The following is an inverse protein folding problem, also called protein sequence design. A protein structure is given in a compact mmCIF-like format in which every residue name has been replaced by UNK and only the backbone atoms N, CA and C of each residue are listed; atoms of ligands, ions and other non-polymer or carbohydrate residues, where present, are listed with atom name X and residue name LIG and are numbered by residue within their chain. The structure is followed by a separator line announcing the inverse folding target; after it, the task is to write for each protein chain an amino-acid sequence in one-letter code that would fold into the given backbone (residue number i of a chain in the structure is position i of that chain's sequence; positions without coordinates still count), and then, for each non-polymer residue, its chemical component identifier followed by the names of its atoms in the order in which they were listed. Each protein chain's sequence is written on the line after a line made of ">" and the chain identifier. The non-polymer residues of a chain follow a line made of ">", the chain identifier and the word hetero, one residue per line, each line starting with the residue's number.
data_IF_619894833330
#
_entry.id   IF_619894833330
#
_cell.length_a   1.000
_cell.length_b   1.000
_cell.length_c   1.000
_cell.angle_alpha   90.00
_cell.angle_beta   90.00
_cell.angle_gamma   90.00
#
_symmetry.space_group_name_H-M   'P 1'
#
loop_
_entity.id
_entity.type
_entity.pdbx_description
1 polymer ?
#
# COMPACT_ATOMS: atom_id res chain seq x y z
N UNK A 1 -2.05 -13.60 56.60
CA UNK A 1 -1.62 -13.35 55.38
C UNK A 1 -0.61 -14.24 54.76
N UNK A 2 -1.11 -14.97 53.38
CA UNK A 2 0.50 -15.95 53.63
C UNK A 2 0.89 -15.82 51.65
N UNK A 3 1.83 -15.07 51.83
CA UNK A 3 2.53 -15.00 49.85
C UNK A 3 2.42 -16.70 49.53
N UNK A 4 2.09 -16.80 48.54
CA UNK A 4 2.03 -18.28 48.40
C UNK A 4 3.05 -17.92 46.82
N UNK A 5 4.03 -19.12 46.43
CA UNK A 5 4.80 -19.42 45.51
C UNK A 5 4.85 -18.71 43.96
N UNK A 6 5.39 -17.87 43.37
CA UNK A 6 5.14 -17.64 42.00
C UNK A 6 6.03 -18.15 41.47
N UNK A 7 5.32 -19.57 40.40
CA UNK A 7 5.57 -20.66 39.58
C UNK A 7 5.85 -19.81 38.20
N UNK A 8 7.29 -19.26 37.40
CA UNK A 8 7.65 -19.14 36.53
C UNK A 8 7.38 -20.72 35.62
N UNK A 9 6.11 -20.85 34.86
CA UNK A 9 6.40 -21.53 33.96
C UNK A 9 6.91 -21.12 32.83
N UNK A 10 8.32 -21.59 32.80
CA UNK A 10 9.47 -22.19 31.39
C UNK A 10 9.07 -23.15 30.80
N UNK A 11 8.89 -23.06 29.82
CA UNK A 11 9.01 -24.25 29.12
C UNK A 11 7.88 -24.19 27.68
N UNK A 12 8.65 -23.99 26.84
CA UNK A 12 9.33 -24.57 25.94
C UNK A 12 9.14 -25.74 25.62
N UNK A 13 8.69 -25.80 23.84
CA UNK A 13 8.20 -26.97 23.18
C UNK A 13 7.33 -26.88 22.15
N UNK A 14 7.92 -26.26 21.30
CA UNK A 14 6.60 -26.04 19.84
C UNK A 14 7.46 -25.85 18.69
N UNK A 15 8.56 -26.49 18.03
CA UNK A 15 8.55 -26.79 16.90
C UNK A 15 9.84 -25.65 16.34
N UNK A 16 10.94 -25.82 16.71
CA UNK A 16 11.99 -25.20 16.60
C UNK A 16 12.84 -25.06 14.90
N UNK A 17 12.17 -25.23 13.58
CA UNK A 17 12.21 -24.99 12.40
C UNK A 17 11.64 -24.25 11.46
N UNK A 18 10.55 -22.88 12.02
CA UNK A 18 9.59 -22.05 11.53
C UNK A 18 10.54 -21.08 10.94
N UNK A 19 10.96 -20.66 9.89
CA UNK A 19 11.62 -18.88 9.78
C UNK A 19 10.88 -17.34 10.84
N UNK A 20 11.01 -17.46 11.96
CA UNK A 20 10.21 -17.17 12.55
C UNK A 20 12.10 -15.46 13.52
N UNK A 21 12.98 -15.86 12.82
CA UNK A 21 14.09 -14.72 13.15
C UNK A 21 13.48 -13.55 12.59
N UNK A 22 12.29 -13.02 12.23
CA UNK A 22 11.84 -11.74 11.69
C UNK A 22 12.98 -10.78 12.48
N UNK A 23 13.97 -10.67 11.71
CA UNK A 23 14.62 -9.02 12.24
C UNK A 23 13.86 -8.11 12.59
N UNK A 24 14.16 -7.63 14.02
CA UNK A 24 13.00 -6.34 14.35
C UNK A 24 13.62 -5.43 13.69
N UNK A 25 12.60 -4.65 13.32
CA UNK A 25 12.77 -3.36 12.09
C UNK A 25 13.73 -2.14 13.07
N UNK A 26 15.01 -2.40 12.90
CA UNK A 26 16.09 -1.41 13.61
C UNK A 26 15.10 -0.16 13.40
N UNK A 27 15.30 0.69 14.45
CA UNK A 27 14.77 2.33 14.73
C UNK A 27 14.96 2.82 13.30
N UNK A 28 16.59 2.80 12.75
CA UNK A 28 17.08 3.66 11.72
C UNK A 28 16.13 3.33 10.41
N UNK A 29 15.62 1.65 10.14
CA UNK A 29 15.31 1.66 9.14
C UNK A 29 13.80 2.17 9.10
N UNK A 30 13.25 2.07 10.11
CA UNK A 30 11.52 2.35 10.38
C UNK A 30 11.59 4.01 10.08
N UNK A 31 12.48 4.71 10.70
CA UNK A 31 12.87 6.52 10.30
C UNK A 31 13.05 6.57 8.48
N UNK A 32 14.08 5.80 7.78
CA UNK A 32 14.05 5.46 7.24
C UNK A 32 12.81 5.19 5.84
N UNK A 33 12.24 4.21 5.96
CA UNK A 33 11.07 3.58 5.69
C UNK A 33 10.10 5.19 5.94
N UNK A 34 9.96 5.59 6.56
CA UNK A 34 8.85 6.95 6.73
C UNK A 34 9.14 7.60 6.72
N UNK A 35 10.77 8.49 6.05
CA UNK A 35 10.94 9.85 5.06
C UNK A 35 10.83 9.43 3.61
N UNK A 36 11.47 8.22 3.40
CA UNK A 36 10.52 7.77 2.19
C UNK A 36 9.27 7.92 1.90
N UNK A 37 8.51 7.33 2.56
CA UNK A 37 7.28 7.50 2.19
C UNK A 37 6.42 9.24 2.76
N UNK A 38 7.32 9.81 3.22
CA UNK A 38 6.87 11.21 3.45
C UNK A 38 6.89 11.91 2.13
N UNK A 39 8.23 11.64 1.39
CA UNK A 39 8.41 12.04 0.32
C UNK A 39 8.07 11.45 -1.20
N UNK A 40 7.01 10.26 -0.91
CA UNK A 40 6.22 9.70 -1.93
C UNK A 40 4.62 10.18 -1.64
N UNK A 41 4.65 10.72 -0.58
CA UNK A 41 3.26 11.27 0.42
C UNK A 41 3.20 13.06 -1.19
N UNK A 42 4.16 13.50 -0.73
CA UNK A 42 4.29 15.24 -1.10
C UNK A 42 4.50 14.90 -2.33
N UNK A 43 4.99 14.08 -3.10
CA UNK A 43 5.14 13.81 -4.94
C UNK A 43 3.42 13.62 -5.53
N UNK A 44 2.72 12.47 -4.35
CA UNK A 44 1.55 12.19 -4.94
C UNK A 44 0.32 13.48 -4.58
N UNK A 45 0.44 14.22 -3.70
CA UNK A 45 -0.87 15.43 -3.13
C UNK A 45 -0.18 15.99 -4.38
N UNK A 46 1.11 16.16 -4.48
CA UNK A 46 1.47 17.22 -5.73
C UNK A 46 1.07 16.99 -7.20
N UNK A 47 1.25 15.51 -7.37
CA UNK A 47 0.28 15.16 -8.76
C UNK A 47 -1.44 15.38 -8.12
N UNK A 48 -2.00 14.83 -7.56
CA UNK A 48 -3.59 14.87 -7.31
C UNK A 48 -3.65 16.47 -7.53
N UNK A 49 -3.35 17.53 -7.23
CA UNK A 49 -3.58 18.98 -7.30
C UNK A 49 -3.67 18.94 -8.61
N UNK A 50 -2.39 18.85 -9.82
CA UNK A 50 -2.56 19.00 -11.21
C UNK A 50 -3.39 17.79 -12.30
N UNK A 51 -4.41 17.27 -11.45
CA UNK A 51 -5.43 16.51 -12.58
C UNK A 51 -6.61 16.49 -12.04
N UNK A 52 -7.90 16.12 -12.61
CA UNK A 52 -8.87 15.91 -12.35
C UNK A 52 -9.30 14.95 -13.28
N UNK A 53 -10.23 14.42 -12.94
CA UNK A 53 -11.44 12.76 -12.80
C UNK A 53 -10.41 12.09 -11.73
N UNK A 54 -10.32 10.70 -12.45
CA UNK A 54 -9.98 9.41 -11.89
C UNK A 54 -8.64 9.01 -11.62
N UNK A 55 -7.72 9.95 -12.12
CA UNK A 55 -6.12 10.29 -12.23
C UNK A 55 -5.79 10.75 -10.71
N UNK A 56 -6.95 12.19 -10.45
CA UNK A 56 -6.74 12.66 -8.87
C UNK A 56 -7.10 11.84 -8.01
N UNK A 57 -7.69 10.95 -7.94
CA UNK A 57 -8.38 10.04 -7.02
C UNK A 57 -7.65 8.92 -6.65
N UNK A 58 -7.12 8.44 -8.04
CA UNK A 58 -6.06 6.93 -7.98
C UNK A 58 -4.70 8.24 -7.02
N UNK A 59 -4.15 9.11 -7.06
CA UNK A 59 -3.46 9.94 -6.33
C UNK A 59 -3.66 10.04 -5.44
N UNK A 60 -4.63 10.75 -5.04
CA UNK A 60 -5.36 11.06 -3.63
C UNK A 60 -5.58 9.71 -3.11
N UNK A 61 -5.82 8.93 -2.78
CA UNK A 61 -5.87 7.40 -2.29
C UNK A 61 -4.33 6.50 -2.48
N UNK A 62 -3.55 7.00 -3.09
CA UNK A 62 -2.16 6.25 -2.20
C UNK A 62 -1.26 7.50 -1.79
N UNK A 63 -1.88 8.85 -1.95
CA UNK A 63 -1.61 9.93 -0.93
C UNK A 63 -1.53 9.24 0.49
N UNK A 64 -3.24 9.30 1.08
CA UNK A 64 -3.84 8.45 1.88
C UNK A 64 -2.87 7.47 2.66
N UNK A 65 -2.82 6.18 1.44
CA UNK A 65 -1.90 5.19 1.82
C UNK A 65 -0.34 5.42 2.36
N UNK A 66 0.30 6.03 1.58
CA UNK A 66 1.44 6.81 1.93
C UNK A 66 1.58 7.09 3.30
N UNK A 67 0.46 8.21 3.78
CA UNK A 67 0.57 9.04 5.12
C UNK A 67 -0.04 7.83 6.00
N UNK A 68 -0.45 6.82 5.81
CA UNK A 68 -1.14 5.67 6.76
C UNK A 68 0.31 4.80 7.19
N UNK A 69 0.82 4.53 6.14
CA UNK A 69 2.12 3.70 6.16
C UNK A 69 3.26 4.37 6.84
N UNK A 70 3.63 5.43 6.60
CA UNK A 70 4.66 6.69 7.28
C UNK A 70 4.06 6.73 8.54
N UNK A 71 2.76 6.81 8.97
CA UNK A 71 2.31 6.81 10.49
C UNK A 71 3.10 4.97 11.16
N UNK A 72 2.68 4.63 10.58
CA UNK A 72 3.07 2.90 10.88
C UNK A 72 4.26 2.79 11.36
N UNK A 73 4.90 3.02 10.59
CA UNK A 73 6.55 2.71 10.72
C UNK A 73 7.07 3.99 11.98
N UNK A 74 6.42 4.93 11.47
CA UNK A 74 6.64 6.33 12.88
C UNK A 74 6.42 5.64 14.63
N UNK A 75 5.17 4.99 14.25
CA UNK A 75 4.25 4.84 15.61
C UNK A 75 4.05 2.96 15.60
N UNK A 76 5.05 2.11 16.06
CA UNK A 76 4.72 0.60 15.67
C UNK A 76 3.98 0.55 17.63
N UNK A 77 3.04 -0.25 17.05
CA UNK A 77 1.90 -0.66 18.15
C UNK A 77 1.23 0.35 18.42
N UNK A 78 0.72 1.26 17.97
CA UNK A 78 -0.12 2.14 17.83
C UNK A 78 -0.56 2.47 19.50
N UNK A 79 0.29 2.87 20.28
CA UNK A 79 0.10 2.90 21.94
C UNK A 79 -1.11 4.20 22.08
N UNK A 80 -1.51 4.93 20.67
CA UNK A 80 -2.79 5.69 20.40
C UNK A 80 -4.29 4.82 20.24
N UNK A 81 -4.31 3.86 20.67
CA UNK A 81 -5.77 2.70 20.40
C UNK A 81 -6.58 3.85 19.09
N UNK A 82 -6.71 5.49 19.77
CA UNK A 82 -7.85 6.12 18.83
C UNK A 82 -7.52 6.86 17.35
N UNK A 83 -6.01 6.39 16.72
CA UNK A 83 -5.48 6.46 15.93
C UNK A 83 -5.31 5.34 15.04
N UNK A 84 -5.37 4.23 16.03
CA UNK A 84 -5.38 3.13 15.19
C UNK A 84 -7.13 2.84 14.31
N UNK A 85 -8.11 2.86 15.75
CA UNK A 85 -9.24 3.06 15.07
C UNK A 85 -9.86 4.11 14.29
N UNK A 86 -9.35 5.22 14.11
CA UNK A 86 -9.20 5.92 13.21
C UNK A 86 -8.52 5.62 11.55
N UNK A 87 -7.46 5.41 12.00
CA UNK A 87 -6.89 4.62 10.68
C UNK A 87 -7.68 3.68 9.71
N UNK A 88 -8.53 2.86 10.81
CA UNK A 88 -8.90 0.83 10.30
C UNK A 88 -10.14 1.74 9.34
N UNK A 89 -11.03 2.85 10.18
CA UNK A 89 -12.28 3.53 9.79
C UNK A 89 -12.10 4.10 8.74
N UNK A 90 -11.36 4.71 8.81
CA UNK A 90 -10.63 5.91 6.98
C UNK A 90 -10.06 4.49 5.93
N UNK A 91 -9.46 3.79 6.45
CA UNK A 91 -9.03 2.91 5.62
C UNK A 91 -10.32 1.96 4.86
N UNK A 92 -10.96 1.76 5.65
CA UNK A 92 -12.15 0.42 5.51
C UNK A 92 -12.80 1.47 4.55
N UNK A 93 -13.44 2.72 5.00
CA UNK A 93 -14.81 3.50 4.12
C UNK A 93 -14.11 3.66 2.94
N UNK A 94 -12.65 4.38 2.69
CA UNK A 94 -12.04 4.38 1.11
C UNK A 94 -12.20 2.90 0.37
N UNK A 95 -11.45 1.82 1.06
CA UNK A 95 -12.28 0.15 0.29
C UNK A 95 -13.65 0.21 -0.12
N UNK A 96 -14.38 0.57 0.77
CA UNK A 96 -15.87 0.48 0.11
C UNK A 96 -16.19 1.83 -0.63
N UNK A 97 -15.89 2.70 -0.70
CA UNK A 97 -15.57 3.39 -1.66
C UNK A 97 -15.71 3.37 -3.20
N UNK A 98 -14.08 2.87 -2.83
CA UNK A 98 -13.33 2.38 -4.62
C UNK A 98 -13.85 1.50 -4.70
N UNK A 99 -14.50 0.25 -3.64
CA UNK A 99 -15.39 -0.89 -4.51
C UNK A 99 -16.74 -0.70 -4.75
N UNK A 100 -17.31 0.22 -4.58
CA UNK A 100 -18.32 0.64 -4.89
C UNK A 100 -18.23 1.85 -6.29
N UNK A 101 -17.43 2.49 -7.04
CA UNK A 101 -16.95 2.41 -7.92
C UNK A 101 -16.63 1.93 -9.14
N UNK A 102 -15.76 0.81 -8.76
CA UNK A 102 -15.68 -0.47 -9.35
C UNK A 102 -16.44 -0.72 -9.81
N UNK A 103 -17.84 -1.36 -8.89
CA UNK A 103 -19.14 -2.19 -9.13
C UNK A 103 -19.95 -1.08 -10.33
N UNK A 104 -20.56 -0.28 -9.62
CA UNK A 104 -20.44 0.91 -10.45
C UNK A 104 -20.33 1.13 -11.79
N UNK A 105 -18.84 1.08 -12.07
CA UNK A 105 -18.42 1.02 -13.59
C UNK A 105 -18.38 -0.11 -14.09
N UNK A 106 -18.57 -1.16 -13.62
CA UNK A 106 -18.68 -3.00 -14.06
C UNK A 106 -20.10 -2.95 -14.74
N UNK A 107 -21.21 -2.43 -13.72
CA UNK A 107 -22.53 -2.75 -14.15
C UNK A 107 -22.85 -1.90 -15.14
N UNK A 108 -22.47 -0.68 -15.33
CA UNK A 108 -22.79 0.50 -16.42
C UNK A 108 -21.99 0.33 -17.72
N UNK A 109 -20.50 -0.20 -17.58
CA UNK A 109 -19.85 -0.23 -19.06
C UNK A 109 -19.30 -1.30 -18.99
N UNK A 110 -20.30 -2.78 -17.99
CA UNK A 110 -19.10 -4.08 -18.53
C UNK A 110 -17.72 -4.20 -18.91
N UNK A 111 -17.16 -3.52 -18.11
CA UNK A 111 -15.59 -3.24 -18.60
C UNK A 111 -15.53 -2.68 -16.76
N UNK A 112 -14.13 -3.24 -16.25
CA UNK A 112 -13.05 -3.31 -14.76
C UNK A 112 -12.09 -1.94 -15.31
N UNK A 113 -12.44 -0.77 -14.65
CA UNK A 113 -11.23 0.38 -14.69
C UNK A 113 -10.38 -0.24 -13.85
N UNK A 114 -9.19 -0.87 -14.18
CA UNK A 114 -8.08 -1.59 -13.29
C UNK A 114 -7.21 -0.81 -12.52
N UNK A 115 -7.33 1.19 -12.82
CA UNK A 115 -6.79 1.60 -11.94
C UNK A 115 -7.81 1.66 -10.41
N UNK A 116 -9.45 1.61 -10.87
CA UNK A 116 -10.13 1.35 -9.63
C UNK A 116 -10.09 0.03 -8.69
N UNK A 117 -9.82 -0.96 -9.44
CA UNK A 117 -9.71 -1.91 -9.09
C UNK A 117 -8.08 -2.28 -8.12
N UNK A 118 -7.51 -1.68 -8.71
CA UNK A 118 -5.69 -1.78 -7.92
C UNK A 118 -6.06 -1.33 -6.73
N UNK A 119 -6.70 0.31 -6.79
CA UNK A 119 -7.03 1.07 -5.65
C UNK A 119 -7.68 -0.17 -4.36
N UNK A 120 -8.94 -0.30 -4.81
CA UNK A 120 -9.59 -1.03 -4.08
C UNK A 120 -8.68 -2.24 -3.68
N UNK A 121 -7.81 -3.13 -4.07
CA UNK A 121 -7.14 -3.96 -3.01
C UNK A 121 -6.04 -3.29 -2.82
N UNK A 122 -5.35 -2.23 -2.81
CA UNK A 122 -4.29 -1.98 -2.05
C UNK A 122 -5.06 -1.11 -0.96
N UNK A 123 -6.32 -0.29 -0.63
CA UNK A 123 -6.80 0.14 0.28
C UNK A 123 -7.24 -0.95 1.17
N UNK A 124 -7.52 -1.73 0.47
CA UNK A 124 -7.78 -3.28 1.09
C UNK A 124 -7.31 -3.66 1.88
N UNK A 125 -5.76 -4.18 1.41
CA UNK A 125 -4.80 -4.37 2.06
C UNK A 125 -3.98 -3.78 2.98
N UNK A 126 -4.37 -2.28 3.34
CA UNK A 126 -4.02 -1.38 4.12
C UNK A 126 -5.19 -1.65 5.43
N UNK A 127 -6.34 -1.52 4.91
CA UNK A 127 -7.20 -1.83 5.82
C UNK A 127 -6.80 -2.96 6.88
N UNK A 128 -6.37 -4.39 6.00
CA UNK A 128 -6.27 -5.73 6.80
C UNK A 128 -4.81 -5.57 7.71
N UNK A 129 -3.81 -4.39 7.11
CA UNK A 129 -2.65 -3.66 8.04
C UNK A 129 -2.97 -3.04 8.93
N UNK A 130 -4.11 -2.23 9.13
CA UNK A 130 -4.63 -1.58 10.12
C UNK A 130 -5.89 -2.80 11.42
N UNK A 131 -5.75 -3.98 11.27
CA UNK A 131 -6.62 -4.77 12.39
C UNK A 131 -5.75 -4.91 13.46
N UNK A 132 -6.33 -4.95 14.04
CA UNK A 132 -5.68 -5.34 15.50
C UNK A 132 -5.23 -6.71 15.26
N UNK A 133 -4.29 -7.54 15.97
CA UNK A 133 -3.25 -8.75 15.65
C UNK A 133 -4.25 -9.92 15.98
N UNK A 134 -5.12 -9.73 16.72
CA UNK A 134 -5.92 -10.92 17.31
C UNK A 134 -7.21 -11.36 16.06
N UNK A 135 -7.26 -10.56 15.54
CA UNK A 135 -8.44 -10.60 14.07
C UNK A 135 -7.74 -11.23 12.58
N UNK A 136 -6.21 -10.66 12.67
CA UNK A 136 -5.89 -10.80 11.53
C UNK A 136 -5.14 -12.93 10.85
N UNK A 137 -5.80 -13.58 10.01
CA UNK A 137 -5.58 -14.65 9.92
C UNK A 137 -3.99 -14.60 9.71
N UNK A 138 -3.14 -15.28 9.75
CA UNK A 138 -2.05 -15.26 9.41
C UNK A 138 -1.27 -15.90 7.86
N UNK A 139 -2.21 -16.56 7.04
CA UNK A 139 -2.54 -17.31 5.77
C UNK A 139 -2.88 -15.68 4.65
N UNK A 140 -2.99 -14.78 5.55
CA UNK A 140 -3.88 -13.43 4.33
C UNK A 140 -2.83 -12.32 4.98
N UNK A 141 -2.48 -12.75 5.65
CA UNK A 141 -0.82 -11.51 5.97
C UNK A 141 0.62 -12.07 4.73
N UNK A 142 0.47 -13.28 4.85
CA UNK A 142 1.20 -13.85 3.56
C UNK A 142 0.39 -13.54 2.13
N UNK A 143 -0.45 -13.63 2.07
CA UNK A 143 -1.23 -13.44 0.41
C UNK A 143 -1.17 -11.95 0.22
N UNK A 144 -0.88 -11.25 1.74
CA UNK A 144 -1.28 -9.76 0.79
C UNK A 144 -0.06 -9.50 0.59
N UNK A 145 1.12 -9.81 1.47
CA UNK A 145 2.27 -9.93 1.65
C UNK A 145 3.43 -10.42 -0.05
N UNK A 146 2.40 -11.29 -0.18
CA UNK A 146 2.75 -11.71 -1.71
C UNK A 146 2.05 -10.78 -2.90
N UNK A 147 1.16 -10.66 -2.23
CA UNK A 147 0.24 -9.37 -3.79
C UNK A 147 1.37 -8.12 -3.86
N UNK A 148 1.06 -7.46 -2.50
CA UNK A 148 2.01 -6.54 -2.39
C UNK A 148 3.78 -6.53 -3.04
N UNK A 149 4.19 -7.57 -2.47
CA UNK A 149 5.85 -8.23 -3.51
C UNK A 149 5.59 -8.02 -4.97
N UNK A 150 4.53 -8.98 -5.31
CA UNK A 150 3.94 -8.93 -6.54
C UNK A 150 3.64 -7.44 -7.66
N UNK A 151 3.42 -6.11 -6.91
CA UNK A 151 3.09 -5.15 -7.55
C UNK A 151 4.34 -4.13 -7.71
N UNK A 152 5.81 -4.56 -6.33
CA UNK A 152 6.85 -4.37 -6.65
C UNK A 152 7.61 -4.01 -8.13
N UNK A 153 7.81 -5.27 -8.99
CA UNK A 153 8.41 -5.32 -10.62
C UNK A 153 7.36 -4.79 -11.30
N UNK A 154 5.79 -4.89 -11.07
CA UNK A 154 4.70 -4.78 -12.32
C UNK A 154 4.89 -3.14 -12.28
N UNK A 155 5.17 -2.24 -10.71
CA UNK A 155 5.45 -1.07 -10.92
C UNK A 155 7.05 -0.50 -11.58
N UNK A 156 7.87 -1.09 -11.04
CA UNK A 156 9.53 -0.64 -11.41
C UNK A 156 9.53 -0.93 -12.55
N UNK A 157 9.31 -1.90 -13.15
CA UNK A 157 9.48 -2.52 -14.82
C UNK A 157 8.34 -1.97 -15.81
N UNK A 158 7.38 -1.11 -15.34
CA UNK A 158 6.05 -0.42 -15.90
C UNK A 158 5.57 -1.46 -16.60
N UNK A 159 5.69 -2.76 -16.02
CA UNK A 159 4.27 -3.85 -16.81
C UNK A 159 2.93 -3.67 -16.94
N UNK A 160 2.80 -3.32 -15.53
CA UNK A 160 1.45 -2.85 -15.28
C UNK A 160 0.83 -1.56 -16.88
N UNK A 161 1.30 -0.35 -16.66
CA UNK A 161 1.24 -0.05 -18.00
C UNK A 161 1.06 -0.36 -19.12
N UNK A 162 2.01 -1.27 -19.62
CA UNK A 162 1.22 -2.33 -20.81
C UNK A 162 0.29 -2.92 -21.07
N UNK A 163 -0.16 -3.19 -19.81
CA UNK A 163 -1.31 -4.10 -19.13
C UNK A 163 -2.71 -3.20 -19.88
N UNK A 164 -2.43 -1.94 -19.13
CA UNK A 164 -2.89 -0.85 -19.00
C UNK A 164 -3.35 -0.16 -20.74
N UNK A 165 -2.38 -0.25 -21.34
CA UNK A 165 -2.25 0.07 -22.51
C UNK A 165 -2.93 -0.86 -23.61
N UNK A 166 -2.96 -1.93 -23.80
CA UNK A 166 -3.81 -2.90 -24.00
C UNK A 166 -4.92 -3.27 -23.84
N UNK A 167 -5.95 -2.70 -23.03
CA UNK A 167 -7.29 -2.71 -22.78
C UNK A 167 -7.96 -1.65 -23.75
N UNK A 168 -7.18 -0.45 -23.56
CA UNK A 168 -7.85 0.75 -24.91
C UNK A 168 -8.12 0.57 -25.81
N UNK A 169 -8.72 0.27 -26.76
CA UNK A 169 -9.00 -0.35 -27.65
C UNK A 169 -8.76 1.59 -28.58
N UNK A 170 -7.81 1.39 -29.25
CA UNK A 170 -7.87 2.10 -30.34
C UNK A 170 -7.71 3.75 -31.02
N UNK A 171 -7.53 4.75 -29.66
CA UNK A 171 -7.42 6.07 -29.82
C UNK A 171 -6.03 6.53 -30.17
N UNK A 172 -5.66 6.68 -31.45
CA UNK A 172 -4.51 7.27 -31.82
C UNK A 172 -3.68 8.38 -31.07
N UNK A 173 -2.66 8.00 -30.75
CA UNK A 173 -1.35 8.35 -30.46
C UNK A 173 -0.83 9.76 -31.52
N UNK A 174 -1.72 10.62 -31.13
CA UNK A 174 -1.44 12.12 -32.02
C UNK A 174 -0.01 12.45 -31.66
N UNK A 175 0.89 12.33 -32.84
CA UNK A 175 2.78 11.58 -32.79
C UNK A 175 2.76 13.48 -33.57
N UNK A 176 2.54 14.72 -32.38
CA UNK A 176 3.75 15.94 -32.55
C UNK A 176 3.84 16.22 -31.64
N UNK A 177 5.31 16.32 -30.98
CA UNK A 177 5.53 17.39 -29.68
C UNK A 177 6.94 17.45 -29.46
N UNK A 178 7.58 18.35 -29.46
CA UNK A 178 9.09 18.94 -29.52
C UNK A 178 9.70 18.19 -28.22
N UNK A 179 11.15 18.15 -28.50
CA UNK A 179 12.43 17.28 -27.88
C UNK A 179 12.26 17.23 -26.78
N UNK A 180 12.45 18.57 -25.64
CA UNK A 180 12.80 18.78 -24.81
C UNK A 180 11.44 18.88 -23.92
N UNK A 181 10.31 18.67 -23.89
CA UNK A 181 8.96 18.62 -23.18
C UNK A 181 9.08 16.74 -23.16
N UNK A 182 9.53 16.09 -24.02
CA UNK A 182 9.74 14.87 -23.64
C UNK A 182 10.46 14.00 -22.79
N UNK A 183 11.52 14.99 -22.18
CA UNK A 183 12.23 14.64 -21.32
C UNK A 183 11.82 14.68 -19.92
N UNK A 184 11.44 15.86 -19.43
CA UNK A 184 10.72 16.17 -17.95
C UNK A 184 9.32 15.29 -18.28
N UNK A 185 8.47 14.64 -19.27
CA UNK A 185 7.59 13.72 -18.58
C UNK A 185 8.31 12.54 -18.64
N UNK A 186 9.57 11.90 -19.21
CA UNK A 186 10.19 10.74 -18.71
C UNK A 186 10.14 10.31 -17.69
N UNK A 187 10.64 11.11 -16.84
CA UNK A 187 11.77 11.77 -15.16
C UNK A 187 10.08 11.53 -14.24
N UNK A 188 8.99 12.24 -14.58
CA UNK A 188 7.94 12.48 -13.87
C UNK A 188 7.21 11.02 -13.62
N UNK A 189 7.24 10.06 -15.03
CA UNK A 189 6.89 8.98 -14.86
C UNK A 189 7.47 7.93 -14.24
N UNK A 190 8.93 7.83 -14.49
CA UNK A 190 9.61 7.38 -13.77
C UNK A 190 9.94 7.40 -11.75
N UNK A 191 9.65 8.51 -11.94
CA UNK A 191 9.52 9.10 -9.92
C UNK A 191 8.20 8.42 -9.38
N UNK A 192 7.36 8.55 -10.41
CA UNK A 192 5.93 8.00 -10.71
C UNK A 192 5.91 6.53 -9.89
N UNK A 193 6.51 5.64 -11.20
CA UNK A 193 6.42 4.16 -11.10
C UNK A 193 7.58 3.96 -9.69
N UNK A 194 8.69 4.54 -9.44
CA UNK A 194 9.49 4.22 -7.87
C UNK A 194 9.28 4.65 -7.00
N UNK A 195 8.00 5.90 -6.65
CA UNK A 195 7.13 5.64 -5.43
C UNK A 195 5.98 4.51 -5.83
N UNK A 196 5.48 3.96 -6.24
CA UNK A 196 3.98 3.44 -6.05
C UNK A 196 5.51 1.66 -5.77
N UNK A 197 6.22 1.53 -6.69
CA UNK A 197 7.25 0.42 -6.01
C UNK A 197 7.32 0.62 -4.96
N UNK A 198 7.99 1.85 -4.21
CA UNK A 198 8.04 2.17 -2.88
C UNK A 198 6.92 1.81 -1.75
N UNK A 199 6.24 2.39 -1.86
CA UNK A 199 4.83 2.29 -1.40
C UNK A 199 4.45 0.25 -1.67
N UNK A 200 4.47 -0.49 -2.46
CA UNK A 200 4.51 -2.01 -2.24
C UNK A 200 5.61 -2.44 -1.79
N UNK A 201 6.75 -2.13 -2.03
CA UNK A 201 7.80 -2.78 -0.92
C UNK A 201 7.61 -2.69 0.50
N UNK A 202 7.27 -1.15 0.56
CA UNK A 202 6.80 -0.94 2.26
C UNK A 202 5.76 -1.37 2.78
N UNK A 203 4.73 -2.00 2.01
CA UNK A 203 3.36 -2.62 2.83
C UNK A 203 3.79 -4.23 2.45
N UNK A 204 4.30 -5.07 1.74
CA UNK A 204 4.91 -6.32 1.58
C UNK A 204 5.95 -6.42 3.00
N UNK A 205 7.20 -5.35 3.26
CA UNK A 205 7.89 -5.41 4.29
C UNK A 205 7.09 -5.21 5.34
N UNK A 206 6.14 -4.77 5.66
CA UNK A 206 5.19 -4.62 7.32
C UNK A 206 4.41 -5.67 7.24
N UNK A 207 3.65 -6.38 6.25
CA UNK A 207 3.29 -7.77 6.38
C UNK A 207 4.19 -8.43 6.46
N UNK A 208 5.34 -8.60 6.14
CA UNK A 208 6.41 -9.77 6.55
C UNK A 208 6.60 -9.90 7.88
N UNK A 209 6.57 -8.04 8.66
CA UNK A 209 7.03 -8.44 10.26
C UNK A 209 6.10 -8.36 11.19
N UNK A 210 4.52 -8.54 10.71
CA UNK A 210 3.45 -8.48 11.14
C UNK A 210 3.19 -9.72 11.93
#
# INVERSE_FOLDING_TARGET
>A
MRCGPVSWNVGVGWMDGGFSEFVPLTGWMRLAWAVALCAVLVLHVRHAHGMAGSGRWWHGGHSLMAGGMALMYLFPRMEQPGLHRAGTLLFAVTTLAALTVVVGLWRHRRRIDVLWFVLTLDTAVMTYMTLAPSIRPDWLSLLSAGYAAGMVPLWGCGLLDRFLATGTDGTVRSRSTTAPWRRRKVWVFLLTRSSLAVMAASMAHMLAAM
#
